data_IF_639466727694
#
_entry.id   IF_639466727694
#
_cell.length_a   1.000
_cell.length_b   1.000
_cell.length_c   1.000
_cell.angle_alpha   90.00
_cell.angle_beta   90.00
_cell.angle_gamma   90.00
#
_symmetry.space_group_name_H-M   'P 1'
#
loop_
_entity.id
_entity.type
_entity.pdbx_description
1 polymer ?
#
# COMPACT_ATOMS: atom_id res chain seq x y z
N UNK A 1 21.83 4.62 9.41
CA UNK A 1 20.86 5.37 9.86
C UNK A 1 20.78 5.74 7.97
N UNK A 2 19.80 5.60 7.15
CA UNK A 2 19.47 5.53 5.93
C UNK A 2 18.71 7.02 5.33
N UNK A 3 19.19 7.65 5.34
CA UNK A 3 17.95 9.36 5.15
C UNK A 3 17.33 9.09 4.22
N UNK A 4 16.27 9.71 3.73
CA UNK A 4 15.09 9.85 2.72
C UNK A 4 15.30 9.82 1.52
N UNK A 5 14.19 9.51 0.30
CA UNK A 5 14.73 9.64 -0.67
C UNK A 5 14.74 11.73 -0.47
N UNK A 6 14.64 12.24 -0.05
CA UNK A 6 14.78 13.82 -0.54
C UNK A 6 16.48 14.24 0.29
N UNK A 7 16.49 13.72 1.39
CA UNK A 7 18.13 13.89 1.87
C UNK A 7 19.59 13.07 1.10
N UNK A 8 19.06 12.33 -0.34
CA UNK A 8 20.12 11.61 -1.36
C UNK A 8 20.26 12.92 -2.78
N UNK A 9 19.15 13.53 -2.68
CA UNK A 9 18.91 14.53 -3.83
C UNK A 9 19.89 16.25 -3.09
N UNK A 10 19.39 16.17 -1.56
CA UNK A 10 19.63 17.41 -0.84
C UNK A 10 20.27 17.34 0.33
N UNK A 11 21.85 16.81 0.31
CA UNK A 11 22.29 16.10 1.52
C UNK A 11 22.15 17.18 3.12
N UNK A 12 21.77 18.63 2.94
CA UNK A 12 22.07 19.49 3.27
C UNK A 12 20.18 19.39 4.29
N UNK A 13 19.09 19.09 3.90
CA UNK A 13 18.31 18.80 4.70
C UNK A 13 17.94 17.62 5.10
N UNK A 14 18.74 16.57 5.18
CA UNK A 14 19.05 15.90 6.41
C UNK A 14 19.08 15.72 7.43
N UNK A 15 20.05 17.05 7.72
CA UNK A 15 20.23 17.12 9.51
C UNK A 15 18.78 17.96 9.81
N UNK A 16 18.16 18.67 9.04
CA UNK A 16 16.95 19.32 9.61
C UNK A 16 16.25 18.36 9.58
N UNK A 17 15.49 17.93 8.76
CA UNK A 17 14.59 16.84 9.02
C UNK A 17 14.63 15.82 9.84
N UNK A 18 16.00 15.61 10.40
CA UNK A 18 16.14 14.31 11.70
C UNK A 18 16.19 15.16 13.37
N UNK A 19 16.30 16.72 13.04
CA UNK A 19 16.14 17.50 13.85
C UNK A 19 14.73 17.83 14.03
N UNK A 20 13.72 18.28 13.29
CA UNK A 20 12.55 18.69 13.70
C UNK A 20 11.03 17.47 13.72
N UNK A 21 11.66 15.66 13.04
CA UNK A 21 10.74 14.99 12.89
C UNK A 21 11.26 13.53 13.65
N UNK A 22 9.66 13.20 14.48
CA UNK A 22 10.54 12.02 14.97
C UNK A 22 10.77 10.79 14.59
N UNK A 23 11.79 9.90 14.76
CA UNK A 23 12.65 9.13 14.09
C UNK A 23 11.63 8.17 12.88
N UNK A 24 10.35 8.09 13.74
CA UNK A 24 9.38 7.32 12.74
C UNK A 24 8.78 7.99 11.49
N UNK A 25 9.12 8.97 11.47
CA UNK A 25 8.75 10.17 10.37
C UNK A 25 9.95 10.18 9.32
N UNK A 26 11.23 9.36 9.02
CA UNK A 26 11.70 9.09 8.25
C UNK A 26 11.78 8.37 6.80
N UNK A 27 11.53 9.61 5.64
CA UNK A 27 11.29 8.89 4.73
C UNK A 27 10.86 7.67 3.98
N UNK A 28 11.96 6.67 4.31
CA UNK A 28 11.38 5.22 3.84
C UNK A 28 10.26 4.90 5.05
N UNK A 29 10.54 5.00 5.91
CA UNK A 29 9.67 4.16 7.31
C UNK A 29 8.83 4.86 7.19
N UNK A 30 8.57 6.04 6.94
CA UNK A 30 7.16 6.24 6.94
C UNK A 30 6.63 5.86 5.22
N UNK A 31 7.09 5.69 4.63
CA UNK A 31 6.66 5.25 3.22
C UNK A 31 6.32 3.45 3.93
N UNK A 32 7.36 2.49 4.53
CA UNK A 32 6.54 1.40 4.73
C UNK A 32 5.54 1.62 5.93
N UNK A 33 5.31 2.55 6.75
CA UNK A 33 3.99 2.67 7.58
C UNK A 33 2.91 3.05 7.17
N UNK A 34 2.72 4.34 6.76
CA UNK A 34 2.09 4.60 5.39
C UNK A 34 1.29 3.55 4.62
N UNK A 35 2.28 2.93 3.76
CA UNK A 35 1.88 2.29 2.52
C UNK A 35 1.01 0.85 3.32
N UNK A 36 1.72 0.51 4.43
CA UNK A 36 0.88 -0.77 4.60
C UNK A 36 -0.57 -0.42 5.81
N UNK A 37 -0.61 1.05 6.44
CA UNK A 37 -2.21 1.71 6.52
C UNK A 37 -3.00 1.70 5.62
N UNK A 38 -2.58 2.24 4.32
CA UNK A 38 -3.19 2.35 2.83
C UNK A 38 -3.63 1.20 2.18
N UNK A 39 -2.64 0.25 2.64
CA UNK A 39 -3.01 -1.49 1.88
C UNK A 39 -3.96 -1.94 2.82
N UNK A 40 -4.01 -1.94 4.24
CA UNK A 40 -5.15 -2.25 4.94
C UNK A 40 -6.44 -1.71 4.57
N UNK A 41 -6.62 -0.23 4.30
CA UNK A 41 -7.81 0.10 4.15
C UNK A 41 -8.32 -0.03 2.95
N UNK A 42 -7.55 -0.06 1.66
CA UNK A 42 -8.13 -0.76 0.78
C UNK A 42 -8.35 -1.82 0.22
N UNK A 43 -7.59 -2.78 1.32
CA UNK A 43 -8.19 -4.14 0.86
C UNK A 43 -9.57 -4.22 2.05
N UNK A 44 -9.92 -3.69 3.47
CA UNK A 44 -11.10 -3.02 4.14
C UNK A 44 -12.14 -2.47 2.86
N UNK A 45 -11.70 -2.27 1.95
CA UNK A 45 -13.00 -1.53 0.91
C UNK A 45 -14.05 -2.56 0.29
N UNK A 46 -12.75 -3.91 -0.51
CA UNK A 46 -13.30 -5.30 -1.05
C UNK A 46 -13.90 -5.99 0.31
N UNK A 47 -14.05 -6.16 1.50
CA UNK A 47 -14.96 -6.21 2.38
C UNK A 47 -16.16 -5.84 2.44
N UNK A 48 -16.12 -4.38 1.99
CA UNK A 48 -17.47 -3.30 1.78
C UNK A 48 -18.15 -3.77 0.95
N UNK A 49 -17.22 -4.29 -0.39
CA UNK A 49 -18.10 -5.47 -1.88
C UNK A 49 -18.77 -6.58 -1.36
N UNK A 50 -17.91 -7.26 -0.32
CA UNK A 50 -18.55 -8.79 0.00
C UNK A 50 -19.72 -8.38 0.72
N UNK A 51 -20.22 -7.49 1.33
CA UNK A 51 -21.64 -6.96 1.55
C UNK A 51 -22.40 -7.25 0.48
N UNK A 52 -21.98 -7.12 -0.67
CA UNK A 52 -23.28 -7.50 -1.79
C UNK A 52 -23.64 -8.32 -2.43
N UNK A 53 -22.39 -9.31 -2.13
CA UNK A 53 -22.88 -10.94 -2.78
C UNK A 53 -23.37 -11.50 -1.74
N UNK A 54 -23.99 -12.87 -2.24
CA UNK A 54 -24.67 -14.09 -1.40
C UNK A 54 -23.70 -15.00 -0.98
N UNK A 55 -23.22 -16.14 -0.30
CA UNK A 55 -23.13 -17.32 -0.41
C UNK A 55 -21.50 -17.43 -0.55
N UNK A 56 -21.02 -18.55 -1.39
CA UNK A 56 -19.48 -18.66 -1.42
C UNK A 56 -18.80 -17.39 -1.66
N UNK A 57 -19.31 -16.64 -2.65
CA UNK A 57 -18.74 -15.69 -3.43
C UNK A 57 -18.13 -14.56 -2.41
N UNK A 58 -19.68 -13.89 -1.84
CA UNK A 58 -19.34 -13.45 -0.73
C UNK A 58 -17.87 -13.91 0.53
N UNK A 59 -17.81 -15.14 1.07
CA UNK A 59 -17.37 -15.93 1.44
C UNK A 59 -15.38 -15.02 1.09
N UNK A 60 -15.59 -15.79 -0.50
CA UNK A 60 -14.74 -15.55 -1.13
C UNK A 60 -14.14 -14.16 -1.04
N UNK A 61 -14.38 -13.83 -1.28
CA UNK A 61 -14.25 -11.55 -1.30
C UNK A 61 -13.34 -11.31 0.30
N UNK A 62 -14.54 -11.83 0.62
CA UNK A 62 -14.03 -11.68 2.71
C UNK A 62 -12.47 -12.65 2.77
N UNK A 63 -12.42 -13.18 2.36
CA UNK A 63 -11.26 -14.34 2.93
C UNK A 63 -9.88 -12.99 2.07
N UNK A 64 -10.37 -12.55 0.94
CA UNK A 64 -9.43 -12.34 -0.12
C UNK A 64 -9.27 -10.54 0.29
N UNK A 65 -9.93 -9.95 0.58
CA UNK A 65 -9.71 -8.58 1.76
C UNK A 65 -8.74 -8.88 2.88
N UNK A 66 -8.70 -9.79 3.25
CA UNK A 66 -7.41 -10.53 4.80
C UNK A 66 -6.59 -10.64 4.54
N UNK A 67 -6.43 -11.27 3.53
CA UNK A 67 -4.87 -12.05 2.78
C UNK A 67 -3.98 -11.10 2.82
N UNK A 68 -4.10 -9.74 1.86
CA UNK A 68 -3.14 -8.39 1.54
C UNK A 68 -2.41 -8.12 2.89
N UNK A 69 -3.32 -7.40 3.37
CA UNK A 69 -3.18 -6.74 4.71
C UNK A 69 -2.38 -7.86 5.92
N UNK A 70 -2.95 -9.00 6.24
CA UNK A 70 -2.20 -9.93 6.84
C UNK A 70 -0.79 -10.16 6.59
N UNK A 71 -0.80 -10.45 4.96
CA UNK A 71 0.68 -10.81 4.07
C UNK A 71 1.14 -9.48 4.76
N UNK A 72 0.79 -8.31 4.36
CA UNK A 72 1.57 -7.36 4.57
C UNK A 72 2.10 -6.80 6.10
N UNK A 73 1.37 -7.41 6.67
CA UNK A 73 1.77 -7.07 8.44
C UNK A 73 3.04 -8.27 8.29
N UNK A 74 2.51 -9.68 8.29
CA UNK A 74 4.17 -10.51 8.48
C UNK A 74 5.16 -10.18 8.01
N UNK A 75 5.24 -9.55 6.06
CA UNK A 75 6.06 -9.31 5.85
C UNK A 75 7.03 -8.19 5.87
N UNK A 76 5.99 -7.06 5.30
CA UNK A 76 6.67 -5.12 5.47
C UNK A 76 6.84 -4.63 6.96
N UNK A 77 7.30 -5.59 8.19
CA UNK A 77 6.97 -5.16 9.57
C UNK A 77 8.75 -5.34 9.79
N UNK A 78 9.32 -5.44 9.13
CA UNK A 78 10.84 -5.56 9.24
C UNK A 78 11.53 -4.51 8.69
N UNK A 79 12.70 -5.15 7.96
CA UNK A 79 13.87 -3.96 7.38
C UNK A 79 12.61 -3.45 5.93
N UNK A 80 12.88 -2.11 6.30
CA UNK A 80 12.28 -1.04 5.38
C UNK A 80 12.07 -1.54 3.92
N UNK A 81 13.72 -1.76 3.36
CA UNK A 81 13.64 -1.76 1.58
C UNK A 81 13.01 -2.96 1.18
N UNK A 82 13.05 -4.13 2.05
CA UNK A 82 12.39 -5.56 1.41
C UNK A 82 10.43 -5.01 1.89
N UNK A 83 10.63 -4.16 2.89
CA UNK A 83 8.76 -4.30 3.35
C UNK A 83 8.58 -3.15 1.79
N UNK A 84 9.16 -2.30 1.37
CA UNK A 84 8.48 -1.38 0.27
C UNK A 84 8.28 -2.24 -1.30
N UNK A 85 9.39 -3.38 -1.37
CA UNK A 85 9.25 -4.07 -2.37
C UNK A 85 7.87 -4.63 -2.14
N UNK A 86 7.97 -5.71 -0.89
CA UNK A 86 6.48 -6.58 -0.57
C UNK A 86 4.73 -5.51 -0.66
N UNK A 87 5.42 -4.03 -0.38
CA UNK A 87 3.41 -3.54 -0.29
C UNK A 87 3.59 -3.33 -1.86
N UNK A 88 4.53 -3.02 -2.56
CA UNK A 88 4.26 -2.86 -3.98
C UNK A 88 3.72 -4.06 -5.07
N UNK A 89 4.07 -5.41 -4.30
CA UNK A 89 3.29 -6.55 -4.40
C UNK A 89 1.55 -6.92 -4.18
N UNK A 90 1.60 -6.00 -2.69
CA UNK A 90 0.64 -5.93 -2.02
C UNK A 90 -0.50 -5.13 -2.66
N UNK A 91 -0.36 -4.01 -3.15
CA UNK A 91 -0.74 -3.28 -4.17
C UNK A 91 -1.41 -3.86 -5.07
N UNK A 92 -0.59 -4.17 -6.35
CA UNK A 92 -0.93 -5.11 -7.29
C UNK A 92 -1.61 -6.09 -7.36
N UNK A 93 -1.41 -7.34 -6.10
CA UNK A 93 -2.33 -7.89 -6.37
C UNK A 93 -3.66 -7.89 -5.81
N UNK A 94 -4.17 -6.33 -5.67
CA UNK A 94 -5.23 -5.87 -4.80
C UNK A 94 -6.19 -5.52 -6.30
N UNK A 95 -5.41 -5.07 -7.42
CA UNK A 95 -5.91 -4.79 -8.69
C UNK A 95 -7.13 -5.91 -9.55
N UNK A 96 -6.35 -6.91 -9.45
CA UNK A 96 -7.37 -8.45 -10.04
C UNK A 96 -8.57 -8.39 -9.14
N UNK A 97 -8.63 -8.00 -7.55
CA UNK A 97 -9.42 -8.31 -7.06
C UNK A 97 -10.49 -7.27 -6.95
N UNK A 98 -10.47 -5.89 -7.48
CA UNK A 98 -11.01 -5.14 -7.38
C UNK A 98 -11.62 -4.93 -8.80
N UNK A 99 -10.78 -5.67 -10.10
CA UNK A 99 -11.63 -5.74 -11.62
C UNK A 99 -12.89 -6.73 -11.26
N UNK A 100 -12.42 -7.45 -10.39
CA UNK A 100 -13.80 -9.25 -10.46
C UNK A 100 -14.40 -8.15 -9.80
N UNK A 101 -14.62 -7.56 -8.79
CA UNK A 101 -15.44 -6.82 -7.80
C UNK A 101 -16.35 -5.58 -9.20
N UNK A 102 -15.63 -4.60 -9.89
CA UNK A 102 -15.88 -4.03 -10.74
C UNK A 102 -16.63 -4.35 -12.09
N UNK A 103 -16.65 -5.98 -12.44
CA UNK A 103 -17.16 -6.74 -13.03
C UNK A 103 -18.37 -7.44 -12.68
N UNK A 104 -18.46 -7.56 -11.55
CA UNK A 104 -19.85 -7.78 -10.91
C UNK A 104 -20.55 -6.81 -10.61
N UNK A 105 -20.38 -5.62 -11.02
CA UNK A 105 -20.86 -3.66 -10.75
C UNK A 105 -21.32 -3.90 -9.14
N UNK A 106 -20.70 -4.51 -8.76
CA UNK A 106 -20.94 -4.18 -6.65
C UNK A 106 -20.12 -3.19 -6.42
N UNK A 107 -19.10 -2.83 -7.64
CA UNK A 107 -17.82 -1.40 -7.34
C UNK A 107 -18.81 -0.39 -8.22
N UNK A 108 -18.63 1.12 -8.26
CA UNK A 108 -18.76 1.91 -8.74
C UNK A 108 -17.76 2.15 -10.41
N UNK A 109 -18.59 2.53 -11.52
CA UNK A 109 -17.76 2.50 -13.13
C UNK A 109 -16.78 2.94 -12.80
N UNK A 110 -16.71 3.88 -12.02
CA UNK A 110 -15.40 5.02 -11.85
C UNK A 110 -14.05 4.21 -10.95
N UNK A 111 -14.70 3.17 -10.40
CA UNK A 111 -13.47 2.73 -9.18
C UNK A 111 -12.49 2.35 -9.87
N UNK A 112 -12.19 1.10 -10.99
CA UNK A 112 -10.68 0.85 -11.48
C UNK A 112 -10.00 2.23 -12.12
N UNK A 113 -11.12 3.04 -12.68
CA UNK A 113 -9.79 4.53 -12.94
C UNK A 113 -9.52 4.89 -11.70
N UNK A 114 -9.91 5.45 -11.08
CA UNK A 114 -9.84 5.70 -9.67
C UNK A 114 -8.02 4.67 -9.28
N UNK A 115 -8.88 3.94 -9.06
CA UNK A 115 -7.63 2.71 -8.43
C UNK A 115 -6.29 2.33 -9.32
N UNK A 116 -6.07 2.18 -10.71
CA UNK A 116 -5.38 2.34 -11.34
C UNK A 116 -4.52 3.62 -11.03
N UNK A 117 -5.07 4.90 -11.46
CA UNK A 117 -4.12 5.93 -10.85
C UNK A 117 -3.34 6.13 -9.82
N UNK A 118 -4.37 5.73 -8.26
CA UNK A 118 -3.59 5.58 -6.95
C UNK A 118 -2.60 4.75 -6.83
N UNK A 119 -3.24 3.26 -7.58
CA UNK A 119 -1.74 2.43 -7.24
C UNK A 119 -0.52 2.64 -8.20
N UNK A 120 -0.91 2.95 -9.09
CA UNK A 120 0.54 3.99 -10.06
C UNK A 120 1.22 4.70 -8.94
N UNK A 121 0.49 5.90 -8.59
CA UNK A 121 1.16 6.63 -7.56
C UNK A 121 1.71 6.41 -6.46
N UNK A 122 1.18 5.34 -5.80
CA UNK A 122 2.14 4.41 -4.91
C UNK A 122 2.71 3.64 -4.99
N UNK A 123 2.66 2.95 -6.46
CA UNK A 123 3.88 1.83 -6.43
C UNK A 123 5.51 2.64 -7.08
N UNK A 124 5.21 3.74 -7.89
CA UNK A 124 5.86 4.63 -8.11
C UNK A 124 7.14 5.30 -6.63
N UNK A 125 6.11 5.70 -6.00
CA UNK A 125 6.47 6.47 -4.71
C UNK A 125 7.23 5.44 -4.00
N UNK A 126 6.89 4.04 -3.72
CA UNK A 126 7.26 2.69 -3.01
C UNK A 126 8.35 2.38 -3.38
N UNK A 127 8.65 2.59 -5.23
CA UNK A 127 9.88 2.14 -6.10
C UNK A 127 10.91 2.91 -5.38
N UNK A 128 10.65 3.80 -5.59
CA UNK A 128 11.57 5.54 -5.42
C UNK A 128 11.83 5.23 -4.04
N UNK A 129 11.36 5.14 -3.59
CA UNK A 129 12.14 4.67 -1.86
C UNK A 129 12.97 3.65 -1.46
N UNK A 130 12.53 2.21 -2.45
CA UNK A 130 13.21 1.05 -2.21
C UNK A 130 14.63 0.90 -3.02
N UNK A 131 14.60 1.80 -4.03
CA UNK A 131 15.53 1.72 -4.52
C UNK A 131 16.93 3.09 -4.13
N UNK A 132 16.51 3.95 -3.46
CA UNK A 132 16.82 5.09 -3.17
C UNK A 132 17.37 4.72 -1.34
N UNK A 133 16.40 4.47 -1.00
CA UNK A 133 16.70 4.14 0.67
C UNK A 133 17.82 3.33 1.63
#
# INVERSE_FOLDING_TARGET
MSGGPITSIWPDLAPLSSVILPPRLNGPVLLQVYGLTILSFMAGVIWGFATRFDGPTANLFYALSVLPPIWGFLTASGATQPALWTLIVGFVVLLPIDWSAHRAKVAPEWWMSLRLLLTAVVVICLGLGAVLA
#
